data_IF_295608145602
#
_entry.id   IF_295608145602
#
_cell.length_a   1.000
_cell.length_b   1.000
_cell.length_c   1.000
_cell.angle_alpha   90.00
_cell.angle_beta   90.00
_cell.angle_gamma   90.00
#
_symmetry.space_group_name_H-M   'P 1'
#
loop_
_entity.id
_entity.type
_entity.pdbx_description
1 polymer ?
#
# COMPACT_ATOMS: atom_id res chain seq x y z
N UNK A 1 17.80 -12.39 8.00
CA UNK A 1 17.26 -10.68 7.54
C UNK A 1 15.76 -11.04 7.49
N UNK A 2 15.49 -9.84 8.25
CA UNK A 2 14.09 -9.91 9.19
C UNK A 2 13.45 -8.81 8.59
N UNK A 3 11.88 -9.39 7.98
CA UNK A 3 10.68 -8.79 7.53
C UNK A 3 9.56 -8.13 7.94
N UNK A 4 9.01 -7.06 7.72
CA UNK A 4 7.78 -6.87 8.49
C UNK A 4 7.09 -6.40 7.26
N UNK A 5 5.91 -6.93 7.23
CA UNK A 5 4.78 -6.50 6.07
C UNK A 5 3.72 -5.85 6.58
N UNK A 6 3.45 -5.02 6.53
CA UNK A 6 1.86 -4.15 6.65
C UNK A 6 1.06 -3.66 5.36
N UNK A 7 -0.21 -4.31 5.42
CA UNK A 7 -0.93 -3.59 4.21
C UNK A 7 -1.49 -2.07 4.85
N UNK A 8 -2.11 -1.73 3.76
CA UNK A 8 -2.69 -0.19 3.72
C UNK A 8 -3.92 -0.21 2.49
N UNK A 9 -4.87 -0.01 2.88
CA UNK A 9 -6.23 0.35 2.36
C UNK A 9 -5.98 2.06 2.20
N UNK A 10 -4.86 2.58 2.43
CA UNK A 10 -4.81 3.82 2.20
C UNK A 10 -6.10 5.03 3.26
N UNK A 11 -6.34 4.70 3.91
CA UNK A 11 -7.66 5.18 4.81
C UNK A 11 -6.76 5.69 5.81
N UNK A 12 -7.57 6.68 6.99
CA UNK A 12 -7.18 7.00 8.08
C UNK A 12 -7.14 6.70 9.35
N UNK A 13 -7.57 5.30 9.14
CA UNK A 13 -7.26 3.88 10.07
C UNK A 13 -6.25 3.35 10.14
N UNK A 14 -5.22 2.84 8.30
CA UNK A 14 -4.23 2.51 8.39
C UNK A 14 -3.50 3.42 8.69
N UNK A 15 -2.69 4.66 9.09
CA UNK A 15 -2.32 5.37 9.57
C UNK A 15 -1.44 5.06 10.65
N UNK A 16 -2.45 4.38 11.78
CA UNK A 16 -1.77 4.00 12.74
C UNK A 16 -0.94 2.63 13.21
N UNK A 17 -1.97 1.66 11.96
CA UNK A 17 -0.89 0.21 11.52
C UNK A 17 0.51 0.99 10.64
N UNK A 18 0.43 1.42 9.88
CA UNK A 18 1.73 1.84 9.57
C UNK A 18 2.83 2.78 10.32
N UNK A 19 2.70 3.14 10.89
CA UNK A 19 3.00 3.79 11.92
C UNK A 19 3.92 2.80 13.39
N UNK A 20 2.77 1.97 13.73
CA UNK A 20 3.48 0.81 14.88
C UNK A 20 4.03 -0.43 13.80
N UNK A 21 3.95 -0.32 12.74
CA UNK A 21 4.99 -1.39 11.96
C UNK A 21 6.19 -0.46 11.48
N UNK A 22 6.32 1.11 11.49
CA UNK A 22 7.49 1.30 11.19
C UNK A 22 8.09 1.14 12.92
N UNK A 23 7.49 1.60 13.38
CA UNK A 23 8.24 1.07 14.84
C UNK A 23 8.75 0.33 15.43
N UNK A 24 7.96 -1.09 15.03
CA UNK A 24 8.61 -2.58 15.16
C UNK A 24 9.67 -2.75 13.95
N UNK A 25 9.31 -2.18 13.05
CA UNK A 25 10.71 -2.53 12.28
C UNK A 25 12.13 -1.81 12.49
N UNK A 26 11.98 -0.62 13.01
CA UNK A 26 13.12 0.32 13.65
C UNK A 26 13.83 -0.66 14.80
N UNK A 27 13.18 -1.14 15.75
CA UNK A 27 13.24 -1.78 16.89
C UNK A 27 13.86 -2.92 16.50
N UNK A 28 13.81 -3.73 15.45
CA UNK A 28 13.87 -5.19 15.84
C UNK A 28 15.43 -5.37 14.23
N UNK A 29 15.59 -4.02 13.71
CA UNK A 29 16.84 -3.86 12.60
C UNK A 29 15.99 -4.58 10.85
N UNK A 30 14.67 -4.52 10.91
CA UNK A 30 13.86 -5.05 9.85
C UNK A 30 13.39 -4.41 8.50
N UNK A 31 13.33 -4.76 7.63
CA UNK A 31 12.79 -4.09 6.38
C UNK A 31 11.36 -4.22 6.74
N UNK A 32 10.81 -3.42 6.66
CA UNK A 32 9.75 -2.76 6.09
C UNK A 32 8.89 -2.85 4.91
N UNK A 33 8.11 -3.30 4.59
CA UNK A 33 7.29 -4.18 3.31
C UNK A 33 6.00 -3.39 3.75
N UNK A 34 5.59 -1.83 2.95
CA UNK A 34 3.73 -1.90 2.46
C UNK A 34 3.44 -2.36 1.45
N UNK A 35 1.94 -2.69 1.68
CA UNK A 35 1.54 -3.45 0.09
C UNK A 35 0.25 -2.23 0.64
N UNK A 36 0.13 -2.50 -0.79
CA UNK A 36 -1.54 -1.37 -0.60
C UNK A 36 -2.05 -2.38 -2.16
N UNK A 37 -3.37 -2.56 -1.72
CA UNK A 37 -3.87 -3.97 -3.09
C UNK A 37 -5.15 -3.14 -3.51
N UNK A 38 -4.66 -2.83 -4.84
CA UNK A 38 -5.89 -2.31 -5.81
C UNK A 38 -6.67 -3.04 -6.31
N UNK A 39 -8.41 -2.88 -6.02
CA UNK A 39 -9.38 -3.97 -6.69
C UNK A 39 -9.23 -3.38 -8.01
N UNK A 40 -9.92 -4.71 -8.56
CA UNK A 40 -9.80 -5.29 -9.47
C UNK A 40 -10.26 -4.89 -10.51
N UNK A 41 -11.37 -3.75 -9.82
CA UNK A 41 -12.11 -2.58 -11.25
C UNK A 41 -11.21 -1.15 -11.33
N UNK A 42 -10.19 -1.17 -10.66
CA UNK A 42 -9.70 0.04 -11.30
C UNK A 42 -8.23 -0.40 -12.15
N UNK A 43 -8.27 -1.75 -12.20
CA UNK A 43 -7.19 -2.27 -13.43
C UNK A 43 -7.84 -1.90 -14.19
N UNK A 44 -9.75 -2.15 -14.72
CA UNK A 44 -10.16 -1.93 -15.95
C UNK A 44 -10.36 -0.90 -16.49
N UNK A 45 -10.00 0.04 -15.68
CA UNK A 45 -10.35 1.99 -15.96
C UNK A 45 -8.98 2.14 -16.27
N UNK A 46 -7.54 1.47 -16.51
CA UNK A 46 -6.65 1.49 -16.77
C UNK A 46 -6.44 1.38 -17.90
N UNK A 47 -7.54 0.05 -18.69
CA UNK A 47 -7.50 -0.22 -19.72
C UNK A 47 -8.86 -0.44 -20.78
N UNK A 48 -9.29 0.85 -20.72
CA UNK A 48 -10.00 1.22 -22.03
C UNK A 48 -9.39 2.15 -23.00
N UNK A 49 -9.21 1.13 -23.76
CA UNK A 49 -8.68 1.91 -25.16
C UNK A 49 -9.52 3.23 -25.72
N UNK A 50 -10.63 3.35 -25.13
CA UNK A 50 -11.33 4.49 -25.81
C UNK A 50 -11.72 5.50 -24.82
N UNK A 51 -10.98 5.64 -23.97
CA UNK A 51 -10.65 6.70 -22.67
C UNK A 51 -9.61 7.56 -23.25
N UNK A 52 -9.75 8.28 -23.79
CA UNK A 52 -8.62 9.16 -24.54
C UNK A 52 -8.58 9.88 -22.92
N UNK A 53 -6.74 10.15 -23.05
CA UNK A 53 -5.91 11.32 -21.86
C UNK A 53 -6.72 12.67 -21.73
N UNK A 54 -7.27 12.57 -20.65
CA UNK A 54 -7.75 14.53 -20.62
C UNK A 54 -6.89 15.13 -20.19
N UNK A 55 -7.08 16.04 -20.88
CA UNK A 55 -5.87 17.37 -21.38
C UNK A 55 -5.13 17.71 -19.82
#
# INVERSE_FOLDING_TARGET
MNKILVGTDTSAAADLAVQSAAELARTNDAELLVLHVRPDSAARDAVDPRKAADP
#
